data_IF_847305541117
#
_entry.id   IF_847305541117
#
_cell.length_a   1.000
_cell.length_b   1.000
_cell.length_c   1.000
_cell.angle_alpha   90.00
_cell.angle_beta   90.00
_cell.angle_gamma   90.00
#
_symmetry.space_group_name_H-M   'P 1'
#
loop_
_entity.id
_entity.type
_entity.pdbx_description
1 polymer ?
#
# COMPACT_ATOMS: atom_id res chain seq x y z
N UNK A 1 -38.18 11.98 -10.39
CA UNK A 1 -37.70 11.09 -10.37
C UNK A 1 -36.01 11.48 -11.24
N UNK A 2 -35.11 11.78 -10.16
CA UNK A 2 -33.98 12.09 -10.66
C UNK A 2 -32.42 11.16 -10.89
N UNK A 3 -32.79 10.87 -12.17
CA UNK A 3 -31.42 10.20 -12.01
C UNK A 3 -30.31 10.77 -12.01
N UNK A 4 -29.39 9.95 -11.06
CA UNK A 4 -28.32 10.06 -10.61
C UNK A 4 -27.23 10.13 -11.53
N UNK A 5 -26.97 11.28 -11.92
CA UNK A 5 -25.67 11.04 -13.34
C UNK A 5 -24.32 10.50 -12.95
N UNK A 6 -24.41 9.18 -13.42
CA UNK A 6 -22.85 8.59 -13.35
C UNK A 6 -21.69 9.76 -13.49
N UNK A 7 -21.53 10.20 -12.47
CA UNK A 7 -20.30 11.33 -12.54
C UNK A 7 -19.09 10.28 -13.63
N UNK A 8 -18.76 11.01 -14.89
CA UNK A 8 -17.75 10.13 -15.85
C UNK A 8 -16.35 10.30 -15.33
N UNK A 9 -15.82 10.87 -13.94
CA UNK A 9 -14.73 10.81 -13.88
C UNK A 9 -14.49 8.88 -12.95
N UNK A 10 -15.88 8.46 -12.38
CA UNK A 10 -15.29 6.97 -11.84
C UNK A 10 -14.72 6.24 -11.96
N UNK A 11 -14.68 5.87 -13.19
CA UNK A 11 -13.95 4.57 -14.44
C UNK A 11 -12.47 4.75 -14.15
N UNK A 12 -11.61 6.45 -14.87
CA UNK A 12 -10.55 6.51 -15.38
C UNK A 12 -9.32 5.92 -14.27
N UNK A 13 -9.26 6.09 -13.16
CA UNK A 13 -8.02 5.65 -11.99
C UNK A 13 -8.51 4.20 -12.13
N UNK A 14 -8.97 3.74 -11.87
CA UNK A 14 -8.83 2.02 -11.27
C UNK A 14 -8.85 1.24 -12.96
N UNK A 15 -9.42 1.79 -13.97
CA UNK A 15 -9.30 1.36 -15.25
C UNK A 15 -8.15 1.77 -15.60
N UNK A 16 -7.48 2.73 -15.28
CA UNK A 16 -5.83 2.94 -15.80
C UNK A 16 -5.07 2.26 -15.35
N UNK A 17 -5.07 1.97 -14.00
CA UNK A 17 -4.54 0.84 -13.40
C UNK A 17 -4.25 -0.35 -13.82
N UNK A 18 -5.30 -1.17 -14.15
CA UNK A 18 -5.58 -2.34 -14.58
C UNK A 18 -5.53 -2.10 -16.32
N UNK A 19 -5.41 -1.26 -16.79
CA UNK A 19 -5.05 -1.57 -18.04
C UNK A 19 -3.08 -1.53 -18.08
N UNK A 20 -2.29 -0.75 -16.99
CA UNK A 20 -1.08 -0.98 -17.07
C UNK A 20 -0.41 -2.47 -16.91
N UNK A 21 0.63 -2.60 -17.25
CA UNK A 21 1.63 -4.03 -17.29
C UNK A 21 2.20 -4.07 -15.78
N UNK A 22 1.71 -3.19 -14.78
CA UNK A 22 2.22 -2.92 -13.67
C UNK A 22 1.31 -4.26 -12.81
N UNK A 23 -0.24 -3.96 -13.05
CA UNK A 23 -0.47 -5.43 -12.51
C UNK A 23 -0.29 -6.62 -12.04
N UNK A 24 -0.11 -7.47 -11.63
CA UNK A 24 0.45 -8.67 -11.11
C UNK A 24 -1.28 -9.69 -11.05
N UNK A 25 -1.25 -10.22 -11.81
CA UNK A 25 -2.84 -11.25 -12.06
C UNK A 25 -2.54 -12.26 -10.98
N UNK A 26 -3.82 -12.19 -10.45
CA UNK A 26 -3.84 -13.50 -9.14
C UNK A 26 -3.28 -13.62 -8.32
N UNK A 27 -1.77 -12.40 -7.87
CA UNK A 27 -1.39 -12.35 -6.57
C UNK A 27 -1.27 -12.16 -5.46
N UNK A 28 -1.31 -12.45 -4.48
CA UNK A 28 -1.40 -12.00 -2.90
C UNK A 28 -0.46 -12.46 -2.13
N UNK A 29 0.90 -11.96 -2.81
CA UNK A 29 1.65 -11.90 -2.05
C UNK A 29 2.98 -11.07 -2.81
N UNK A 30 3.74 -10.49 -2.23
CA UNK A 30 4.93 -9.96 -3.32
C UNK A 30 5.82 -10.12 -2.46
N UNK A 31 7.22 -10.43 -2.70
CA UNK A 31 8.48 -10.40 -2.17
C UNK A 31 9.57 -9.42 -3.07
N UNK A 32 10.43 -9.00 -1.84
CA UNK A 32 11.42 -7.90 -2.74
C UNK A 32 12.59 -7.92 -1.49
N UNK A 33 13.57 -8.56 -2.31
CA UNK A 33 15.13 -8.99 -1.59
C UNK A 33 14.54 -9.57 -0.28
N UNK A 34 14.66 -9.27 0.88
CA UNK A 34 14.80 -10.66 2.12
C UNK A 34 13.26 -10.33 2.26
N UNK A 35 12.56 -9.14 2.35
CA UNK A 35 11.36 -8.56 2.82
C UNK A 35 10.10 -9.27 1.89
N UNK A 36 9.09 -9.26 2.77
CA UNK A 36 7.58 -9.87 1.64
C UNK A 36 6.28 -8.98 2.27
N UNK A 37 5.34 -9.02 1.46
CA UNK A 37 4.15 -9.08 1.88
C UNK A 37 3.16 -9.92 1.64
N UNK A 38 1.93 -10.48 2.41
CA UNK A 38 0.98 -11.03 1.86
C UNK A 38 -0.13 -11.05 2.98
N UNK A 39 -1.16 -11.85 1.69
CA UNK A 39 -2.57 -11.09 2.32
C UNK A 39 -3.11 -12.67 2.04
N UNK A 40 -4.23 -13.09 3.02
CA UNK A 40 -5.16 -14.40 2.43
C UNK A 40 -6.31 -13.36 2.26
N UNK A 41 -7.07 -13.55 1.29
CA UNK A 41 -8.38 -12.82 0.58
C UNK A 41 -9.43 -13.59 1.59
N UNK A 42 -10.31 -12.72 2.20
CA UNK A 42 -11.84 -13.36 2.19
C UNK A 42 -12.43 -13.01 1.33
N UNK A 43 -13.80 -14.09 1.88
CA UNK A 43 -15.27 -13.17 0.65
C UNK A 43 -15.55 -12.08 0.42
N UNK A 44 -15.78 -11.41 -0.79
CA UNK A 44 -16.38 -10.22 -1.07
C UNK A 44 -14.94 -9.20 -0.99
N UNK A 45 -13.81 -9.69 -1.02
CA UNK A 45 -12.87 -8.64 -1.03
C UNK A 45 -12.55 -9.22 -2.26
N UNK A 46 -11.75 -7.53 -3.25
CA UNK A 46 -11.16 -7.73 -4.13
C UNK A 46 -9.69 -6.79 -3.63
N UNK A 47 -8.43 -8.08 -3.97
CA UNK A 47 -6.74 -7.09 -3.92
C UNK A 47 -6.93 -7.57 -5.48
N UNK A 48 -5.95 -6.31 -5.51
CA UNK A 48 -5.01 -6.30 -6.76
C UNK A 48 -3.51 -5.43 -6.22
N UNK A 49 -2.29 -6.22 -6.93
CA UNK A 49 -1.03 -5.89 -6.60
C UNK A 49 -0.49 -5.28 -8.04
N UNK A 50 -0.03 -4.20 -7.49
CA UNK A 50 0.94 -3.00 -8.74
C UNK A 50 2.47 -2.84 -8.31
N UNK A 51 3.44 -4.00 -9.33
CA UNK A 51 4.68 -3.40 -8.97
C UNK A 51 5.03 -2.16 -9.79
N UNK A 52 5.31 -1.67 -8.77
CA UNK A 52 5.08 -0.13 -10.62
C UNK A 52 7.09 0.67 -10.03
N UNK A 53 7.85 -0.28 -9.42
CA UNK A 53 9.32 -0.07 -9.00
C UNK A 53 9.93 -0.62 -10.53
N UNK A 54 10.61 0.10 -11.24
CA UNK A 54 11.36 0.02 -12.38
C UNK A 54 12.94 -0.81 -12.49
N UNK A 55 12.97 -0.98 -11.38
CA UNK A 55 14.23 -2.18 -11.37
C UNK A 55 13.40 -4.01 -10.61
N UNK A 56 12.00 -3.74 -10.44
CA UNK A 56 11.67 -4.60 -10.37
C UNK A 56 10.56 -5.11 -11.35
N UNK A 57 9.80 -4.10 -12.16
CA UNK A 57 8.89 -4.65 -13.31
C UNK A 57 9.23 -2.79 -14.42
N UNK A 58 10.63 -3.46 -15.36
CA UNK A 58 10.34 -2.20 -16.21
C UNK A 58 9.44 -2.03 -17.37
N UNK A 59 8.56 -2.69 -17.39
CA UNK A 59 7.59 -2.58 -18.60
C UNK A 59 6.58 -1.89 -17.95
N UNK A 60 6.21 -1.39 -16.61
CA UNK A 60 5.38 -0.89 -15.66
C UNK A 60 4.86 0.65 -16.21
N UNK A 61 4.37 0.74 -17.17
CA UNK A 61 3.20 1.97 -18.01
C UNK A 61 3.35 3.22 -16.94
N UNK A 62 2.75 2.70 -15.53
CA UNK A 62 2.35 3.54 -14.79
C UNK A 62 3.44 4.91 -14.37
N UNK A 63 4.14 4.73 -14.35
CA UNK A 63 6.23 5.36 -14.15
C UNK A 63 6.06 6.82 -15.41
N UNK A 64 5.09 6.49 -16.32
CA UNK A 64 5.30 7.28 -17.20
C UNK A 64 4.70 8.40 -17.11
N UNK A 65 3.17 7.89 -16.81
CA UNK A 65 1.80 8.77 -16.70
C UNK A 65 2.23 9.48 -15.39
N UNK A 66 2.99 9.17 -14.08
CA UNK A 66 2.81 9.78 -13.11
C UNK A 66 4.15 10.61 -13.16
N UNK A 67 5.70 10.68 -14.07
CA UNK A 67 6.76 11.26 -13.76
C UNK A 67 6.98 11.17 -15.30
N UNK A 68 6.66 11.36 -16.52
CA UNK A 68 7.03 11.03 -17.56
C UNK A 68 8.52 10.71 -18.09
N UNK A 69 9.16 11.36 -18.60
CA UNK A 69 10.08 10.17 -19.58
C UNK A 69 11.39 10.77 -18.33
N UNK A 70 11.07 10.71 -17.14
CA UNK A 70 11.75 10.98 -15.82
C UNK A 70 12.89 9.76 -15.24
N UNK A 71 13.97 9.45 -15.42
CA UNK A 71 14.23 7.98 -14.50
C UNK A 71 14.42 8.42 -13.03
N UNK A 72 15.03 7.30 -12.22
CA UNK A 72 15.33 7.61 -11.33
C UNK A 72 15.03 8.53 -9.56
N UNK A 73 13.55 8.10 -10.12
CA UNK A 73 12.71 8.82 -9.28
C UNK A 73 12.44 7.91 -7.88
N UNK A 74 12.41 9.03 -6.77
CA UNK A 74 12.26 7.49 -5.43
C UNK A 74 10.93 7.06 -5.54
N UNK A 75 10.78 5.81 -6.11
CA UNK A 75 9.40 5.22 -6.20
C UNK A 75 9.10 4.35 -5.12
N UNK A 76 8.00 3.77 -4.88
CA UNK A 76 8.14 2.53 -3.96
C UNK A 76 7.75 1.27 -4.57
N UNK A 77 8.36 0.21 -4.17
CA UNK A 77 7.73 -1.10 -4.55
C UNK A 77 6.53 -1.22 -5.05
N UNK A 78 5.42 -1.73 -4.52
CA UNK A 78 4.07 -1.91 -4.58
C UNK A 78 3.12 -0.60 -4.32
N UNK A 79 1.92 -0.81 -5.73
CA UNK A 79 0.86 0.28 -4.84
C UNK A 79 -0.34 -1.61 -4.62
N UNK A 80 -0.88 -1.50 -3.61
CA UNK A 80 -1.96 -2.55 -3.69
C UNK A 80 -3.25 -1.87 -3.20
N UNK A 81 -4.47 -1.86 -4.32
CA UNK A 81 -5.66 -1.54 -4.07
C UNK A 81 -6.36 -2.30 -3.14
N UNK A 82 -7.25 -2.36 -2.16
CA UNK A 82 -8.06 -2.84 -1.40
C UNK A 82 -9.62 -2.99 -1.87
N UNK A 83 -10.34 -3.19 -1.81
CA UNK A 83 -11.55 -3.36 -1.64
C UNK A 83 -13.05 -3.86 -1.27
N UNK A 84 -13.80 -3.70 -0.34
CA UNK A 84 -14.51 -4.46 0.49
C UNK A 84 -16.19 -3.65 0.56
N UNK A 85 -16.93 -3.83 0.05
CA UNK A 85 -18.38 -3.35 0.18
C UNK A 85 -18.14 -2.02 -0.19
N UNK A 86 -18.18 -0.80 0.60
CA UNK A 86 -18.24 0.66 0.09
C UNK A 86 -16.42 1.35 0.30
N UNK A 87 -15.84 0.14 1.10
CA UNK A 87 -14.57 0.62 1.47
C UNK A 87 -13.17 0.64 0.33
N UNK A 88 -12.67 1.26 -0.17
CA UNK A 88 -12.15 1.01 -1.15
C UNK A 88 -10.32 1.88 -0.55
N UNK A 89 -9.03 1.30 -0.68
CA UNK A 89 -8.01 1.52 0.18
C UNK A 89 -7.00 1.74 -1.10
N UNK A 90 -6.06 3.04 -1.02
CA UNK A 90 -4.91 2.22 -1.95
C UNK A 90 -3.75 2.55 -1.01
N UNK A 91 -2.81 1.40 -0.87
CA UNK A 91 -1.47 0.98 0.30
C UNK A 91 -0.67 1.45 -0.37
N UNK A 92 0.37 2.25 -0.24
CA UNK A 92 1.67 2.25 -0.93
C UNK A 92 2.83 1.43 0.18
N UNK A 93 3.35 0.53 -0.89
CA UNK A 93 4.38 -0.53 0.47
C UNK A 93 5.68 -0.24 -0.01
N UNK A 94 6.68 -0.26 0.55
CA UNK A 94 7.89 -0.43 0.40
C UNK A 94 8.48 -1.58 1.41
N UNK A 95 9.53 -2.27 1.20
CA UNK A 95 10.22 -3.23 1.20
C UNK A 95 11.74 -3.15 1.44
N UNK A 96 12.05 -2.84 2.59
CA UNK A 96 13.36 -3.00 2.77
C UNK A 96 14.08 -4.08 3.19
N UNK A 97 15.77 -4.69 3.68
CA UNK A 97 15.93 -5.76 4.04
C UNK A 97 16.46 -5.64 5.60
N UNK A 98 16.67 -4.34 5.71
CA UNK A 98 16.51 -3.70 7.14
C UNK A 98 16.03 -2.17 7.39
N UNK A 99 15.86 -1.99 8.53
CA UNK A 99 15.24 -0.25 9.08
C UNK A 99 16.01 0.35 9.61
N UNK A 100 17.41 0.28 9.07
CA UNK A 100 18.56 1.66 9.90
C UNK A 100 17.91 2.67 9.50
N UNK A 101 18.61 3.97 9.95
CA UNK A 101 17.94 5.37 9.74
C UNK A 101 17.96 5.75 8.64
N UNK A 102 19.08 5.58 7.51
CA UNK A 102 19.46 5.56 6.11
C UNK A 102 18.01 4.76 5.58
N UNK A 103 18.07 3.74 5.62
CA UNK A 103 17.19 3.40 4.82
C UNK A 103 15.30 3.53 5.26
N UNK A 104 15.13 3.53 6.51
CA UNK A 104 13.89 4.34 6.72
C UNK A 104 13.59 5.70 5.98
N UNK A 105 14.75 6.32 6.16
CA UNK A 105 14.53 7.60 5.68
C UNK A 105 14.10 7.86 3.63
N UNK A 106 14.59 6.82 3.28
CA UNK A 106 14.46 5.82 1.73
C UNK A 106 13.06 6.08 1.65
N UNK A 107 12.46 5.01 2.46
CA UNK A 107 11.45 4.03 2.37
C UNK A 107 10.10 5.08 2.62
N UNK A 108 10.39 6.10 3.73
CA UNK A 108 9.19 7.26 3.68
C UNK A 108 9.25 8.04 2.42
N UNK A 109 10.31 8.62 1.60
CA UNK A 109 10.72 8.77 0.34
C UNK A 109 9.63 8.66 -0.51
N UNK A 110 10.21 7.36 -0.58
CA UNK A 110 9.30 6.48 -1.93
C UNK A 110 7.98 6.31 -1.61
N UNK A 111 7.43 5.54 -0.79
CA UNK A 111 5.98 5.65 -0.12
C UNK A 111 5.16 7.18 -0.20
N UNK A 112 5.86 8.54 0.01
CA UNK A 112 5.09 9.55 0.20
C UNK A 112 5.23 10.70 -1.72
N UNK A 113 6.69 10.05 -2.16
CA UNK A 113 6.61 10.43 -3.67
C UNK A 113 5.61 9.94 -4.60
N UNK A 114 5.74 8.64 -4.37
CA UNK A 114 4.46 7.43 -4.78
C UNK A 114 3.46 8.27 -4.46
N UNK A 115 2.88 8.19 -3.54
CA UNK A 115 1.20 9.03 -2.94
C UNK A 115 1.34 10.33 -3.94
N UNK A 116 1.69 11.47 -3.58
CA UNK A 116 2.20 12.81 -3.99
C UNK A 116 1.94 12.82 -5.59
N UNK A 117 2.65 11.92 -6.54
CA UNK A 117 2.85 11.98 -7.59
C UNK A 117 0.99 11.39 -8.17
N UNK A 118 1.33 9.98 -7.71
CA UNK A 118 -0.53 9.16 -7.79
C UNK A 118 -2.01 10.35 -7.47
N UNK A 119 -1.50 11.02 -6.42
CA UNK A 119 -2.43 11.87 -5.89
C UNK A 119 -3.31 12.79 -7.03
N UNK A 120 -2.11 13.32 -7.78
CA UNK A 120 -2.20 14.76 -8.42
C UNK A 120 -2.43 14.43 -10.38
N UNK A 121 -2.26 13.18 -10.26
CA UNK A 121 -2.06 12.78 -11.45
C UNK A 121 -3.56 12.10 -11.84
N UNK A 122 -4.13 11.17 -10.94
CA UNK A 122 -5.36 10.44 -10.59
C UNK A 122 -6.15 11.23 -10.00
N UNK A 123 -6.30 12.35 -9.30
CA UNK A 123 -7.01 13.29 -8.42
C UNK A 123 -7.98 12.37 -7.75
N UNK A 124 -7.09 12.04 -7.57
CA UNK A 124 -8.15 10.79 -5.87
C UNK A 124 -8.94 12.03 -5.30
N UNK A 125 -10.12 11.31 -5.32
CA UNK A 125 -11.73 12.13 -4.38
C UNK A 125 -11.33 11.58 -3.05
N UNK A 126 -12.25 11.79 -2.09
CA UNK A 126 -12.48 11.92 -0.57
C UNK A 126 -12.63 10.22 -0.64
N UNK A 127 -13.53 9.34 -2.11
CA UNK A 127 -13.90 7.67 -1.94
C UNK A 127 -12.40 6.75 -1.10
N UNK A 128 -11.26 7.21 -1.51
CA UNK A 128 -10.39 6.33 -0.82
C UNK A 128 -9.63 6.77 0.13
N UNK A 129 -9.00 5.78 0.43
CA UNK A 129 -8.09 5.85 2.04
C UNK A 129 -6.70 5.40 1.19
N UNK A 130 -6.11 6.47 1.74
CA UNK A 130 -4.77 6.11 1.28
C UNK A 130 -3.83 5.79 2.46
N UNK A 131 -2.79 4.42 2.39
CA UNK A 131 -2.15 4.04 3.52
C UNK A 131 -0.94 3.99 3.19
N UNK A 132 -0.17 3.31 3.96
CA UNK A 132 1.39 3.66 3.60
C UNK A 132 1.84 2.76 4.86
N UNK A 133 2.89 1.39 4.28
CA UNK A 133 3.39 0.42 5.29
C UNK A 133 4.71 -0.16 4.41
N UNK A 134 5.13 0.29 5.56
CA UNK A 134 6.72 -0.12 5.18
C UNK A 134 7.49 -0.98 6.08
N UNK A 135 7.59 -2.20 5.42
CA UNK A 135 8.07 -3.71 6.17
C UNK A 135 9.62 -3.86 5.72
N UNK A 136 10.22 -4.73 6.60
CA UNK A 136 11.74 -5.25 6.59
C UNK A 136 11.34 -6.31 7.75
N UNK A 137 12.43 -7.57 7.36
CA UNK A 137 12.31 -8.44 8.36
C UNK A 137 13.29 -8.30 9.65
N UNK A 138 13.95 -7.05 9.69
CA UNK A 138 14.55 -6.62 10.82
C UNK A 138 14.41 -5.38 11.53
N UNK A 139 13.31 -5.54 13.06
CA UNK A 139 12.79 -4.54 13.25
C UNK A 139 14.51 -3.76 14.00
N UNK A 140 13.99 -2.26 13.94
CA UNK A 140 14.98 -1.09 14.73
C UNK A 140 13.72 -0.78 15.80
N UNK A 141 14.53 0.00 16.57
CA UNK A 141 13.80 0.86 17.70
C UNK A 141 13.57 2.10 18.22
N UNK A 142 13.44 3.11 16.34
CA UNK A 142 13.14 4.24 16.50
C UNK A 142 12.47 4.67 15.25
N UNK A 143 11.16 5.00 15.65
CA UNK A 143 9.90 5.34 14.84
C UNK A 143 9.33 6.92 15.25
N UNK A 144 9.67 7.44 16.09
CA UNK A 144 8.32 8.53 16.51
C UNK A 144 8.26 9.53 15.65
N UNK A 145 9.57 10.25 14.90
CA UNK A 145 9.95 11.27 14.19
C UNK A 145 9.22 10.87 12.54
N UNK A 146 9.55 9.40 12.37
CA UNK A 146 9.06 8.98 10.99
C UNK A 146 7.74 8.70 10.56
N UNK A 147 7.15 8.46 12.19
CA UNK A 147 5.66 8.23 11.89
C UNK A 147 4.94 9.52 11.63
N UNK A 148 5.15 10.83 12.05
CA UNK A 148 5.23 12.25 12.18
C UNK A 148 4.93 12.34 10.73
N UNK A 149 6.64 12.26 10.33
CA UNK A 149 6.71 12.67 8.97
C UNK A 149 5.62 11.71 7.73
N UNK A 150 5.13 10.50 8.06
CA UNK A 150 3.93 10.10 7.25
C UNK A 150 2.70 10.34 7.86
N UNK A 151 2.30 10.73 8.79
CA UNK A 151 1.30 11.23 9.21
C UNK A 151 0.31 12.40 8.69
N UNK A 152 1.75 13.76 8.71
CA UNK A 152 1.38 14.94 7.92
C UNK A 152 1.12 14.25 6.01
N UNK A 153 0.80 13.38 6.15
CA UNK A 153 0.76 12.58 4.64
C UNK A 153 -0.12 12.15 4.21
N UNK A 154 -0.51 10.83 5.51
CA UNK A 154 -1.33 10.03 5.11
C UNK A 154 -2.63 10.03 6.32
N UNK A 155 -2.54 11.26 6.95
CA UNK A 155 -3.66 11.98 7.78
C UNK A 155 -3.57 11.33 9.14
N UNK A 156 -4.02 10.07 9.09
CA UNK A 156 -4.55 8.91 10.47
C UNK A 156 -3.18 8.11 10.88
N UNK A 157 -2.96 8.19 11.88
CA UNK A 157 -2.02 6.83 12.49
C UNK A 157 -2.63 5.07 12.27
N UNK A 158 -3.83 5.08 11.86
CA UNK A 158 -4.27 3.78 11.51
C UNK A 158 -4.17 3.49 9.54
N UNK A 159 -3.38 4.51 9.21
CA UNK A 159 -3.29 4.68 7.54
C UNK A 159 -1.89 4.17 7.40
N UNK A 160 -0.61 4.04 8.54
CA UNK A 160 0.81 3.56 9.12
C UNK A 160 0.87 2.96 9.81
N UNK A 161 1.77 1.91 8.98
CA UNK A 161 2.48 0.85 9.27
C UNK A 161 4.19 1.21 9.15
N UNK A 162 4.89 1.33 9.95
CA UNK A 162 5.98 1.56 9.88
C UNK A 162 7.22 0.35 10.58
N UNK A 163 7.59 -0.25 10.13
CA UNK A 163 8.06 -1.78 10.62
C UNK A 163 7.22 -2.97 10.79
N UNK A 164 6.37 -2.95 9.47
CA UNK A 164 5.40 -4.10 9.27
C UNK A 164 5.93 -5.10 9.43
N UNK A 165 5.15 -6.14 9.76
CA UNK A 165 5.23 -7.88 9.21
C UNK A 165 4.43 -7.90 8.33
N UNK A 166 4.98 -9.26 7.53
CA UNK A 166 4.23 -9.65 6.56
C UNK A 166 2.96 -10.21 6.81
N UNK A 167 2.67 -11.05 8.07
CA UNK A 167 1.49 -11.43 8.10
C UNK A 167 0.61 -10.35 9.01
N UNK A 168 0.76 -9.39 9.12
CA UNK A 168 -0.25 -8.44 9.59
C UNK A 168 -0.68 -7.30 8.67
N UNK A 169 0.09 -7.56 7.33
CA UNK A 169 -0.38 -6.93 6.07
C UNK A 169 -1.80 -6.91 5.86
N UNK A 170 -2.61 -8.11 6.03
CA UNK A 170 -4.04 -7.94 5.57
C UNK A 170 -4.73 -7.51 6.64
N UNK A 171 -3.89 -7.34 8.14
CA UNK A 171 -4.86 -6.85 8.92
C UNK A 171 -5.09 -5.37 9.00
N UNK A 172 -4.03 -4.86 8.52
CA UNK A 172 -3.76 -3.40 8.44
C UNK A 172 -4.68 -3.18 6.92
N UNK A 173 -4.58 -3.13 5.89
CA UNK A 173 -5.56 -3.25 4.80
C UNK A 173 -6.63 -3.01 5.19
N UNK A 174 -7.50 -3.79 6.14
CA UNK A 174 -8.80 -4.07 6.88
C UNK A 174 -9.00 -3.03 7.97
N UNK A 175 -7.63 -2.07 8.22
CA UNK A 175 -8.23 -1.29 9.57
C UNK A 175 -8.24 -2.18 10.63
N UNK A 176 -7.86 -3.68 10.95
CA UNK A 176 -8.15 -3.82 11.93
C UNK A 176 -6.83 -4.01 12.95
N UNK A 177 -6.94 -2.94 14.25
CA UNK A 177 -6.25 -2.75 15.49
C UNK A 177 -5.83 -3.80 16.05
N UNK A 178 -4.72 -3.53 16.76
CA UNK A 178 -3.51 -4.64 17.24
C UNK A 178 -4.29 -5.07 18.24
N UNK A 179 -5.45 -3.66 19.31
CA UNK A 179 -6.09 -4.16 20.62
C UNK A 179 -7.19 -5.40 20.36
N UNK A 180 -7.24 -5.30 18.86
CA UNK A 180 -8.91 -6.48 18.86
C UNK A 180 -8.35 -7.86 19.04
N UNK A 181 -6.79 -8.11 18.68
CA UNK A 181 -6.07 -9.09 18.44
C UNK A 181 -6.61 -10.64 19.28
N UNK A 182 -6.60 -9.43 20.75
CA UNK A 182 -6.32 -10.60 22.40
C UNK A 182 -7.47 -11.14 22.04
N UNK A 183 -8.69 -11.50 21.93
CA UNK A 183 -9.46 -12.47 21.92
C UNK A 183 -9.70 -13.96 20.98
N UNK A 184 -8.56 -14.36 20.74
CA UNK A 184 -8.05 -15.35 20.30
C UNK A 184 -8.70 -16.74 21.31
N UNK A 185 -9.30 -17.11 21.47
CA UNK A 185 -9.64 -18.24 22.27
C UNK A 185 -8.26 -19.56 23.01
N UNK A 186 -7.69 -19.60 23.89
CA UNK A 186 -6.69 -20.28 24.20
C UNK A 186 -6.96 -21.31 23.52
N UNK A 187 -6.24 -22.23 22.86
CA UNK A 187 -6.51 -23.57 22.83
C UNK A 187 -6.00 -24.09 23.82
N UNK A 188 -6.19 -24.38 24.75
CA UNK A 188 -6.78 -25.62 25.42
C UNK A 188 -5.75 -27.07 25.02
N UNK A 189 -4.52 -27.03 25.55
CA UNK A 189 -3.59 -28.30 25.31
C UNK A 189 -4.40 -29.12 26.36
N UNK A 190 -4.86 -30.61 25.63
CA UNK A 190 -4.84 -31.72 26.61
C UNK A 190 -3.53 -31.96 26.99
N UNK A 191 -3.59 -32.07 28.31
CA UNK A 191 -2.62 -33.62 28.12
C UNK A 191 -3.34 -34.91 28.29
#
# INVERSE_FOLDING_TARGET
MSLAASDPDKGLLLETLLLTPCLLPSKTRFDESNASVWIKPQADETILFFSIDDQSNSECQLRQLLWGNKAGENICDLIVFYAKGNERVFCFVELKDNLQEEDLNQAIKQVTNTYTHFKRHLRLNHRYTAKAFISSPKSSKRHQKYQQALLNVFKEPSNIECNGRAEDFGDFLRGVSPLNKGKRKGKKRKK
#
